data_IF_179928260510
#
_entry.id   IF_179928260510
#
_cell.length_a   1.000
_cell.length_b   1.000
_cell.length_c   1.000
_cell.angle_alpha   90.00
_cell.angle_beta   90.00
_cell.angle_gamma   90.00
#
_symmetry.space_group_name_H-M   'P 1'
#
loop_
_entity.id
_entity.type
_entity.pdbx_description
1 polymer ?
#
# COMPACT_ATOMS: atom_id res chain seq x y z
N UNK A 1 1.34 -29.95 5.83
CA UNK A 1 1.16 -28.70 4.71
C UNK A 1 -0.60 -28.27 5.10
N UNK A 2 -0.42 -27.40 4.86
CA UNK A 2 -2.09 -26.65 4.84
C UNK A 2 -1.88 -26.23 3.11
N UNK A 3 -2.99 -26.66 2.21
CA UNK A 3 -2.74 -26.84 0.91
C UNK A 3 -3.49 -25.78 0.21
N UNK A 4 -2.94 -24.67 -0.17
CA UNK A 4 -3.71 -23.68 -0.61
C UNK A 4 -4.65 -23.73 -1.51
N UNK A 5 -6.20 -23.58 -1.71
CA UNK A 5 -7.24 -23.97 -2.86
C UNK A 5 -7.15 -22.19 -3.79
N UNK A 6 -6.75 -22.32 -5.10
CA UNK A 6 -7.27 -21.20 -5.93
C UNK A 6 -7.95 -21.37 -6.77
N UNK A 7 -9.03 -20.79 -7.43
CA UNK A 7 -10.21 -20.99 -8.39
C UNK A 7 -10.53 -19.87 -8.58
N UNK A 8 -11.22 -19.99 -9.82
CA UNK A 8 -11.96 -18.99 -10.55
C UNK A 8 -13.45 -19.22 -10.33
N UNK A 9 -14.16 -18.82 -9.76
CA UNK A 9 -15.62 -18.88 -9.68
C UNK A 9 -16.73 -18.63 -10.59
N UNK A 10 -17.32 -18.95 -11.26
CA UNK A 10 -18.49 -18.54 -12.39
C UNK A 10 -19.23 -17.33 -12.15
N UNK A 11 -18.85 -16.61 -11.31
CA UNK A 11 -19.82 -15.24 -10.86
C UNK A 11 -18.50 -14.39 -11.33
N UNK A 12 -17.01 -14.94 -11.74
CA UNK A 12 -16.53 -13.65 -12.16
C UNK A 12 -14.95 -13.81 -10.91
N UNK A 13 -15.29 -13.75 -9.54
CA UNK A 13 -14.10 -13.48 -8.39
C UNK A 13 -13.42 -14.77 -8.30
N UNK A 14 -11.73 -14.46 -8.63
CA UNK A 14 -10.81 -14.86 -8.17
C UNK A 14 -10.80 -15.45 -7.03
N UNK A 15 -10.85 -16.53 -6.47
CA UNK A 15 -10.81 -16.57 -4.76
C UNK A 15 -9.45 -17.89 -4.66
N UNK A 16 -8.71 -17.13 -3.46
CA UNK A 16 -8.01 -18.13 -3.20
C UNK A 16 -8.33 -18.33 -1.09
N UNK A 17 -8.19 -20.19 -1.18
CA UNK A 17 -8.44 -20.48 0.49
C UNK A 17 -7.35 -21.07 0.74
N UNK A 18 -6.84 -20.88 2.33
CA UNK A 18 -5.91 -21.10 3.13
C UNK A 18 -6.64 -21.65 4.50
N UNK A 19 -7.03 -23.18 4.35
CA UNK A 19 -7.46 -23.53 5.19
C UNK A 19 -6.31 -24.21 6.76
N UNK A 20 -6.83 -23.33 7.87
CA UNK A 20 -6.23 -23.77 8.95
C UNK A 20 -6.95 -24.11 10.15
N UNK A 21 -7.11 -25.73 10.06
CA UNK A 21 -8.56 -26.04 11.21
C UNK A 21 -8.20 -25.89 12.39
N UNK A 22 -6.68 -25.77 12.87
CA UNK A 22 -6.65 -25.75 14.03
C UNK A 22 -7.10 -24.28 15.03
N UNK A 23 -7.23 -23.36 13.79
CA UNK A 23 -7.53 -21.77 14.25
C UNK A 23 -9.26 -21.97 14.38
N UNK A 24 -9.73 -20.97 15.55
CA UNK A 24 -11.04 -20.39 16.38
C UNK A 24 -11.84 -20.05 15.08
N UNK A 25 -11.32 -19.10 14.18
CA UNK A 25 -11.60 -17.89 13.76
C UNK A 25 -11.45 -18.38 12.05
N UNK A 26 -12.81 -17.68 11.17
CA UNK A 26 -12.21 -17.17 9.67
C UNK A 26 -12.00 -16.05 9.72
N UNK A 27 -10.94 -15.49 8.71
CA UNK A 27 -10.96 -14.32 8.03
C UNK A 27 -11.28 -14.15 6.73
N UNK A 28 -11.28 -13.45 6.25
CA UNK A 28 -11.69 -13.08 4.58
C UNK A 28 -11.53 -12.02 3.99
N UNK A 29 -10.79 -11.10 2.95
CA UNK A 29 -10.47 -10.30 2.51
C UNK A 29 -11.15 -9.89 1.31
N UNK A 30 -12.15 -9.15 0.73
CA UNK A 30 -12.62 -8.61 -0.68
C UNK A 30 -11.54 -7.59 -1.28
N UNK A 31 -10.65 -8.02 -2.32
CA UNK A 31 -10.43 -6.37 -2.81
C UNK A 31 -11.13 -6.25 -3.77
N UNK A 32 -11.30 -5.12 -4.20
CA UNK A 32 -12.05 -4.66 -5.78
C UNK A 32 -10.99 -3.96 -5.94
N UNK A 33 -10.80 -3.89 -7.42
CA UNK A 33 -9.55 -3.42 -8.28
C UNK A 33 -10.29 -1.71 -8.58
N UNK A 34 -10.85 -1.16 -7.68
CA UNK A 34 -11.26 -0.12 -8.00
C UNK A 34 -10.71 1.15 -6.60
N UNK A 35 -9.66 1.33 -6.68
CA UNK A 35 -8.84 2.42 -5.68
C UNK A 35 -8.39 3.46 -6.47
N UNK A 36 -7.98 4.26 -5.88
CA UNK A 36 -7.60 5.98 -6.53
C UNK A 36 -7.18 5.81 -7.72
N UNK A 37 -6.64 4.61 -9.07
CA UNK A 37 -6.47 5.00 -10.18
C UNK A 37 -7.55 4.56 -10.90
N UNK A 38 -8.44 4.05 -10.40
CA UNK A 38 -10.01 4.37 -11.40
C UNK A 38 -10.21 5.72 -11.28
N UNK A 39 -10.48 6.57 -10.71
CA UNK A 39 -11.09 8.15 -10.91
C UNK A 39 -10.63 8.30 -12.03
N UNK A 40 -11.71 8.99 -12.54
CA UNK A 40 -11.90 9.93 -13.46
C UNK A 40 -10.69 11.31 -13.20
N UNK A 41 -10.16 12.10 -13.78
CA UNK A 41 -8.84 13.14 -13.24
C UNK A 41 -9.26 14.16 -12.84
N UNK A 42 -10.89 14.10 -12.69
CA UNK A 42 -11.47 15.81 -12.46
C UNK A 42 -11.99 15.46 -11.08
N UNK A 43 -12.33 14.29 -10.77
CA UNK A 43 -12.81 13.45 -9.42
C UNK A 43 -11.93 13.05 -8.56
N UNK A 44 -10.68 13.59 -7.93
CA UNK A 44 -10.07 12.66 -7.14
C UNK A 44 -11.00 13.12 -5.89
N UNK A 45 -10.30 11.50 -5.35
CA UNK A 45 -11.13 11.19 -3.87
C UNK A 45 -12.41 10.49 -4.37
N UNK A 46 -12.59 10.60 -5.45
CA UNK A 46 -13.70 9.97 -5.65
C UNK A 46 -14.05 8.72 -5.28
N UNK A 47 -12.98 7.59 -5.36
CA UNK A 47 -13.00 5.76 -4.95
C UNK A 47 -12.99 5.98 -3.23
N UNK A 48 -12.35 6.61 -2.50
CA UNK A 48 -12.21 7.15 -1.22
C UNK A 48 -13.98 7.14 -0.29
N UNK A 49 -14.60 8.52 -1.18
CA UNK A 49 -16.00 9.04 -0.89
C UNK A 49 -16.77 7.77 -1.25
N UNK A 50 -17.01 6.70 -1.93
CA UNK A 50 -17.59 5.66 -2.42
C UNK A 50 -17.29 4.60 -1.68
N UNK A 51 -16.38 4.26 -1.13
CA UNK A 51 -15.79 3.67 0.06
C UNK A 51 -16.28 3.82 1.32
N UNK A 52 -16.26 4.94 1.84
CA UNK A 52 -17.05 5.69 2.93
C UNK A 52 -18.26 5.89 3.00
N UNK A 53 -19.03 5.59 1.88
CA UNK A 53 -20.11 5.76 1.60
C UNK A 53 -21.55 4.47 1.77
N UNK A 54 -20.55 3.49 1.36
CA UNK A 54 -21.03 2.20 1.15
C UNK A 54 -21.55 1.57 2.22
N UNK A 55 -21.41 1.67 3.49
CA UNK A 55 -22.10 1.06 4.21
C UNK A 55 -22.86 2.49 5.51
N UNK A 56 -23.53 3.40 4.84
CA UNK A 56 -24.70 4.53 5.40
C UNK A 56 -25.92 3.88 4.92
N UNK A 57 -26.01 2.72 3.88
CA UNK A 57 -27.41 2.26 4.07
C UNK A 57 -27.11 1.44 2.74
N UNK A 58 -28.37 0.32 3.04
CA UNK A 58 -28.44 -0.43 1.75
C UNK A 58 -29.64 -0.79 1.10
N UNK A 59 -30.76 -1.53 0.12
CA UNK A 59 -31.81 -1.45 -0.65
C UNK A 59 -32.62 -1.90 0.66
N UNK A 60 -31.90 -2.79 1.71
CA UNK A 60 -32.45 -3.64 3.01
C UNK A 60 -32.65 -2.95 4.34
N UNK A 61 -31.08 -2.24 4.62
CA UNK A 61 -30.82 -1.55 5.90
C UNK A 61 -30.37 -0.25 5.70
N UNK A 62 -30.79 0.12 6.78
CA UNK A 62 -29.77 1.75 6.95
C UNK A 62 -28.69 1.14 7.52
N UNK A 63 -27.62 2.52 7.43
CA UNK A 63 -26.47 1.97 7.83
C UNK A 63 -26.28 1.56 9.27
N UNK A 64 -27.17 2.06 10.90
CA UNK A 64 -27.09 1.52 11.60
C UNK A 64 -27.34 0.40 11.31
N UNK A 65 -28.51 -0.71 11.25
CA UNK A 65 -29.17 -1.76 10.87
C UNK A 65 -27.98 -2.85 10.54
N UNK A 66 -27.26 -1.94 9.17
CA UNK A 66 -26.08 -2.80 8.49
C UNK A 66 -24.52 -3.29 9.99
N UNK A 67 -24.83 -1.84 10.50
CA UNK A 67 -23.38 -2.22 11.53
C UNK A 67 -24.14 -2.98 12.40
N UNK A 68 -25.49 -2.75 13.31
CA UNK A 68 -26.19 -3.60 14.12
C UNK A 68 -26.07 -5.24 13.41
N UNK A 69 -25.85 -5.88 12.22
CA UNK A 69 -26.18 -7.22 11.76
C UNK A 69 -25.11 -7.91 11.87
N UNK A 70 -23.54 -6.66 11.75
CA UNK A 70 -22.29 -7.27 11.79
C UNK A 70 -21.80 -7.54 13.11
N UNK A 71 -22.63 -6.44 14.12
CA UNK A 71 -21.99 -6.51 15.71
C UNK A 71 -22.61 -8.08 16.30
N UNK A 72 -24.36 -8.03 15.85
CA UNK A 72 -24.75 -9.40 16.16
C UNK A 72 -24.39 -10.80 16.22
N UNK A 73 -23.24 -10.96 14.79
CA UNK A 73 -22.36 -11.60 14.32
C UNK A 73 -21.01 -12.03 15.06
N UNK A 74 -20.82 -10.85 15.93
CA UNK A 74 -19.32 -10.29 16.35
C UNK A 74 -18.26 -10.51 15.31
N UNK A 75 -18.50 -9.65 14.22
CA UNK A 75 -17.99 -9.28 12.91
C UNK A 75 -16.77 -7.93 13.26
N UNK A 76 -15.81 -8.76 13.32
CA UNK A 76 -14.78 -7.85 13.36
C UNK A 76 -14.53 -7.07 11.71
N UNK A 77 -14.79 -6.08 11.44
CA UNK A 77 -14.93 -5.53 10.24
C UNK A 77 -14.12 -4.36 9.61
N UNK A 78 -13.36 -4.25 8.77
CA UNK A 78 -12.88 -2.57 8.82
C UNK A 78 -12.30 -2.72 6.88
N UNK A 79 -12.48 -1.57 6.23
CA UNK A 79 -12.89 -0.87 4.86
C UNK A 79 -11.43 -0.07 4.52
N UNK A 80 -10.88 0.18 3.26
CA UNK A 80 -10.17 0.97 2.97
C UNK A 80 -10.20 1.23 1.72
N UNK A 81 -9.33 2.90 0.68
CA UNK A 81 -8.76 2.81 -0.78
C UNK A 81 -7.23 3.19 -0.26
N UNK A 82 -6.89 2.51 -1.77
CA UNK A 82 -5.44 2.47 -1.50
C UNK A 82 -5.40 2.68 -3.57
N UNK A 83 -4.00 2.30 -4.14
CA UNK A 83 -3.42 3.32 -5.07
C UNK A 83 -4.61 2.35 -6.65
N UNK A 84 -4.58 0.65 -6.23
CA UNK A 84 -4.83 0.03 -6.97
C UNK A 84 -6.52 -0.30 -6.57
N UNK A 85 -6.45 -0.51 -4.97
CA UNK A 85 -7.36 -1.30 -4.72
C UNK A 85 -8.86 -0.99 -3.64
N UNK A 86 -9.81 -0.88 -3.45
CA UNK A 86 -10.15 -1.05 -2.58
C UNK A 86 -10.62 -2.40 -1.69
N UNK A 87 -10.16 -2.23 -0.42
CA UNK A 87 -10.60 -3.61 0.33
C UNK A 87 -11.35 -3.53 1.47
N UNK A 88 -12.18 -4.62 1.85
CA UNK A 88 -13.62 -5.19 2.92
C UNK A 88 -12.69 -6.37 3.43
N UNK A 89 -12.02 -6.21 4.98
CA UNK A 89 -11.47 -6.80 5.53
C UNK A 89 -12.68 -7.65 6.85
N UNK A 90 -13.05 -9.14 7.30
CA UNK A 90 -13.38 -9.48 7.83
C UNK A 90 -13.32 -10.59 8.70
N UNK A 91 -13.31 -10.70 10.03
CA UNK A 91 -13.13 -11.68 10.64
C UNK A 91 -14.08 -11.90 11.71
N UNK A 92 -14.61 -13.27 11.66
CA UNK A 92 -15.76 -13.89 11.97
C UNK A 92 -15.36 -15.14 12.83
N UNK A 93 -16.35 -16.07 13.37
CA UNK A 93 -16.53 -17.33 13.74
C UNK A 93 -16.85 -18.38 12.80
N UNK A 94 -15.98 -19.29 12.47
CA UNK A 94 -16.40 -19.92 11.43
C UNK A 94 -18.36 -20.27 11.30
N UNK A 95 -19.15 -20.31 12.40
CA UNK A 95 -20.97 -20.91 12.31
C UNK A 95 -21.44 -19.61 11.68
N UNK A 96 -20.80 -18.16 11.50
CA UNK A 96 -21.63 -16.78 11.08
C UNK A 96 -20.78 -16.41 9.89
N UNK A 97 -19.67 -17.17 9.61
CA UNK A 97 -18.78 -16.77 8.02
C UNK A 97 -20.16 -16.37 6.81
N UNK A 98 -21.02 -17.52 6.37
CA UNK A 98 -22.06 -17.61 5.39
C UNK A 98 -22.70 -15.85 5.46
N UNK A 99 -23.21 -15.77 7.03
CA UNK A 99 -23.69 -14.29 7.54
C UNK A 99 -23.14 -13.30 7.20
N UNK A 100 -21.63 -13.54 7.36
CA UNK A 100 -20.87 -12.42 6.93
C UNK A 100 -20.62 -12.07 5.76
N UNK A 101 -20.31 -12.68 4.94
CA UNK A 101 -20.31 -12.49 3.28
C UNK A 101 -21.55 -11.95 3.07
N UNK A 102 -22.50 -12.76 3.23
CA UNK A 102 -23.93 -12.30 3.33
C UNK A 102 -24.23 -10.58 3.48
N UNK A 103 -23.77 -10.05 4.70
CA UNK A 103 -24.12 -8.76 4.60
C UNK A 103 -22.68 -7.94 3.81
N UNK A 104 -21.57 -8.35 3.19
CA UNK A 104 -20.61 -7.99 2.42
C UNK A 104 -21.05 -8.35 1.26
N UNK A 105 -21.64 -8.88 0.92
CA UNK A 105 -22.74 -9.13 -0.71
C UNK A 105 -23.50 -7.89 -0.43
N UNK A 106 -24.75 -7.64 0.38
CA UNK A 106 -25.25 -6.66 0.88
C UNK A 106 -24.70 -5.34 0.20
N UNK A 107 -23.68 -5.49 1.42
CA UNK A 107 -23.11 -3.80 1.24
C UNK A 107 -22.56 -3.41 -0.19
N UNK A 108 -21.98 -3.68 -0.76
CA UNK A 108 -21.09 -4.30 -2.44
C UNK A 108 -21.87 -3.89 -3.41
N UNK A 109 -23.51 -4.97 -3.12
CA UNK A 109 -24.33 -5.13 -4.71
C UNK A 109 -25.54 -4.12 -4.92
N UNK A 110 -25.78 -3.47 -3.31
CA UNK A 110 -27.15 -2.92 -3.55
C UNK A 110 -26.82 -1.44 -3.00
N UNK A 111 -25.55 -1.06 -2.48
CA UNK A 111 -25.47 0.42 -1.31
C UNK A 111 -26.60 1.26 -2.06
N UNK A 112 -26.84 2.25 -1.20
CA UNK A 112 -28.34 3.61 -1.99
C UNK A 112 -27.22 4.78 -1.70
N UNK A 113 -26.02 5.05 -0.75
CA UNK A 113 -25.80 6.39 -0.98
C UNK A 113 -26.45 7.69 -0.81
N UNK A 114 -27.10 7.32 0.70
CA UNK A 114 -27.91 8.36 1.27
C UNK A 114 -27.32 9.95 0.91
N UNK A 115 -28.00 10.27 0.67
CA UNK A 115 -27.44 12.09 0.35
C UNK A 115 -26.79 12.71 1.25
N UNK A 116 -27.65 12.82 2.55
CA UNK A 116 -27.31 13.40 4.09
C UNK A 116 -25.57 12.56 4.27
N UNK A 117 -25.45 11.30 4.44
CA UNK A 117 -24.76 10.64 4.79
C UNK A 117 -23.81 10.94 3.58
N UNK A 118 -23.73 10.98 1.99
CA UNK A 118 -22.61 11.77 1.37
C UNK A 118 -22.14 12.83 1.75
N UNK A 119 -23.15 13.73 1.58
CA UNK A 119 -22.48 15.16 2.00
C UNK A 119 -21.82 15.29 3.25
N UNK A 120 -21.86 14.18 4.68
CA UNK A 120 -20.50 14.44 5.44
C UNK A 120 -19.96 13.99 5.13
N UNK A 121 -19.70 12.85 4.29
CA UNK A 121 -18.53 12.05 3.82
C UNK A 121 -17.85 13.41 3.21
N UNK A 122 -18.36 13.56 2.53
CA UNK A 122 -17.48 15.06 1.77
C UNK A 122 -17.05 16.04 2.48
N UNK A 123 -17.52 16.52 3.45
CA UNK A 123 -17.22 17.86 4.79
C UNK A 123 -16.03 16.92 5.48
N UNK A 124 -16.19 15.65 6.02
CA UNK A 124 -15.41 15.04 6.53
C UNK A 124 -13.72 15.01 5.65
N UNK A 125 -14.03 14.36 4.22
CA UNK A 125 -12.87 14.41 3.29
C UNK A 125 -11.96 15.61 3.54
N UNK A 126 -13.09 17.14 3.54
CA UNK A 126 -11.97 18.14 3.25
C UNK A 126 -11.53 18.54 4.48
N UNK A 127 -11.78 17.90 6.29
CA UNK A 127 -11.69 18.34 7.19
C UNK A 127 -10.34 17.76 6.82
N UNK A 128 -10.33 16.19 6.68
CA UNK A 128 -9.20 15.30 6.59
C UNK A 128 -7.72 16.02 5.71
N UNK A 129 -8.00 16.51 4.57
CA UNK A 129 -7.42 16.81 3.60
C UNK A 129 -6.77 18.01 4.42
N UNK A 130 -7.59 19.22 5.23
CA UNK A 130 -7.21 20.22 5.75
C UNK A 130 -5.91 19.90 7.15
N UNK A 131 -6.61 18.88 7.96
CA UNK A 131 -5.43 18.04 8.48
C UNK A 131 -4.38 18.03 8.43
N UNK A 132 -4.23 16.84 6.66
CA UNK A 132 -3.05 16.53 6.68
C UNK A 132 -2.14 18.05 6.14
N UNK A 133 -2.40 19.08 6.01
CA UNK A 133 -1.04 20.14 5.84
C UNK A 133 -0.40 20.62 7.24
N UNK A 134 -1.47 19.84 8.46
CA UNK A 134 -0.71 19.99 10.14
C UNK A 134 -0.29 18.34 10.08
N UNK A 135 0.27 17.67 9.56
CA UNK A 135 1.54 16.30 9.18
C UNK A 135 2.60 16.45 8.02
N UNK A 136 3.39 17.22 8.24
CA UNK A 136 4.91 17.57 7.66
C UNK A 136 4.89 16.02 6.46
N UNK A 137 5.41 14.94 7.19
CA UNK A 137 5.31 13.63 7.03
C UNK A 137 4.72 13.37 5.80
N UNK A 138 3.39 13.10 6.09
CA UNK A 138 2.27 13.21 5.44
C UNK A 138 1.89 13.55 3.62
N UNK A 139 2.77 14.73 4.17
CA UNK A 139 2.85 16.03 2.81
C UNK A 139 3.69 16.07 1.65
N UNK A 140 5.09 15.62 2.65
CA UNK A 140 6.29 15.06 2.06
C UNK A 140 5.55 13.37 0.84
N UNK A 141 5.47 12.52 1.82
CA UNK A 141 4.81 11.55 1.54
C UNK A 141 3.32 11.55 -0.32
N UNK A 142 2.68 12.59 -0.03
CA UNK A 142 1.94 13.31 -0.87
C UNK A 142 2.31 13.45 -2.04
N UNK A 143 3.59 14.57 -1.93
CA UNK A 143 4.31 15.50 -2.76
C UNK A 143 5.41 13.81 -4.00
N UNK A 144 6.50 13.49 -2.81
CA UNK A 144 7.07 12.41 -3.48
C UNK A 144 6.47 11.29 -4.33
N UNK A 145 4.95 10.93 -3.92
CA UNK A 145 4.60 9.36 -4.61
C UNK A 145 3.78 10.29 -5.73
N UNK A 146 3.95 11.63 -5.89
CA UNK A 146 2.89 12.46 -7.33
C UNK A 146 4.06 12.51 -8.27
N UNK A 147 5.48 12.35 -7.70
CA UNK A 147 6.80 12.09 -8.74
C UNK A 147 7.41 11.24 -8.83
N UNK A 148 6.76 9.88 -7.99
CA UNK A 148 7.45 8.82 -8.11
C UNK A 148 6.74 8.01 -9.06
N UNK A 149 5.37 8.34 -8.94
CA UNK A 149 4.22 7.57 -9.97
C UNK A 149 3.98 7.94 -10.81
N UNK A 150 3.66 9.14 -10.97
CA UNK A 150 2.80 10.37 -11.76
C UNK A 150 1.56 10.24 -11.74
N UNK A 151 0.88 11.11 -12.78
CA UNK A 151 -0.78 10.93 -12.51
C UNK A 151 -1.84 10.23 -11.94
N UNK A 152 -1.39 9.56 -11.80
CA UNK A 152 -2.73 7.98 -11.97
C UNK A 152 -2.33 7.33 -10.58
N UNK A 153 -0.98 6.76 -10.95
CA UNK A 153 -0.51 6.17 -9.06
C UNK A 153 0.06 6.98 -8.23
N UNK A 154 0.12 8.19 -8.33
CA UNK A 154 0.68 9.09 -7.98
C UNK A 154 -0.20 9.78 -6.88
N UNK A 155 -1.40 9.54 -7.45
CA UNK A 155 -3.14 10.68 -6.41
C UNK A 155 -2.93 9.79 -5.22
N UNK A 156 -3.07 10.99 -4.36
CA UNK A 156 -3.16 10.87 -3.34
C UNK A 156 -5.07 10.18 -2.56
N UNK A 157 -4.87 9.57 -1.78
CA UNK A 157 -6.46 8.74 -1.10
C UNK A 157 -7.75 9.71 -0.93
N UNK A 158 -6.96 11.01 -0.41
CA UNK A 158 -8.06 11.80 -0.06
C UNK A 158 -8.54 12.77 -1.62
N UNK A 159 -8.05 13.00 -2.51
CA UNK A 159 -7.84 13.47 -3.51
C UNK A 159 -7.43 14.89 -3.12
N UNK A 160 -8.22 15.63 -4.01
CA UNK A 160 -7.44 17.48 -3.73
C UNK A 160 -9.03 18.24 -3.09
N UNK A 161 -8.74 19.43 -2.59
CA UNK A 161 -10.08 20.08 -2.34
C UNK A 161 -10.69 20.90 -3.54
N UNK A 162 -10.16 21.11 -4.72
CA UNK A 162 -11.01 21.74 -6.11
C UNK A 162 -11.52 20.51 -6.56
N UNK A 163 -10.98 19.21 -6.66
CA UNK A 163 -11.87 18.23 -7.46
C UNK A 163 -12.89 17.40 -6.47
N UNK A 164 -12.44 17.65 -4.84
CA UNK A 164 -13.87 17.45 -3.75
C UNK A 164 -15.06 18.15 -3.95
N UNK A 165 -14.58 19.18 -4.32
CA UNK A 165 -15.93 20.46 -4.29
C UNK A 165 -16.53 19.90 -5.60
N UNK A 166 -16.28 18.92 -6.32
CA UNK A 166 -17.30 19.38 -8.07
C UNK A 166 -17.53 17.20 -8.07
N UNK A 167 -17.04 16.83 -6.70
CA UNK A 167 -17.84 15.19 -6.84
C UNK A 167 -18.97 15.49 -6.42
N UNK A 168 -20.32 14.21 -6.86
CA UNK A 168 -21.94 14.57 -7.07
C UNK A 168 -22.39 13.00 -6.50
N UNK A 169 -22.96 13.22 -5.06
CA UNK A 169 -23.23 11.10 -5.08
C UNK A 169 -23.66 10.76 -6.23
N UNK A 170 -23.95 10.90 -7.61
CA UNK A 170 -24.39 10.44 -8.85
C UNK A 170 -22.93 10.17 -9.45
N UNK A 171 -22.25 11.08 -9.20
CA UNK A 171 -20.68 10.57 -9.76
C UNK A 171 -20.04 9.22 -8.40
N UNK A 172 -20.54 9.27 -7.33
CA UNK A 172 -20.05 8.26 -6.36
C UNK A 172 -20.73 6.89 -7.11
N UNK A 173 -22.57 6.77 -7.71
CA UNK A 173 -22.93 6.00 -8.21
C UNK A 173 -22.81 5.93 -9.68
N UNK A 174 -22.26 6.64 -10.20
CA UNK A 174 -21.78 5.85 -11.50
C UNK A 174 -20.34 5.03 -11.44
N UNK A 175 -19.50 5.97 -10.73
CA UNK A 175 -17.85 4.80 -10.08
C UNK A 175 -18.31 3.59 -9.29
N UNK A 176 -19.07 3.39 -8.79
CA UNK A 176 -19.78 2.33 -7.97
C UNK A 176 -20.19 1.36 -9.20
N UNK A 177 -20.78 1.56 -10.05
CA UNK A 177 -21.68 0.53 -10.97
C UNK A 177 -20.48 0.21 -12.08
N UNK A 178 -19.48 1.48 -12.23
CA UNK A 178 -18.38 0.41 -12.99
C UNK A 178 -17.98 -0.21 -12.54
N UNK A 179 -17.00 -0.04 -11.23
CA UNK A 179 -16.00 -0.93 -10.91
C UNK A 179 -16.07 -1.41 -9.95
N UNK A 180 -17.28 -1.77 -9.09
CA UNK A 180 -17.82 -2.69 -8.06
C UNK A 180 -18.20 -3.70 -9.03
N UNK A 181 -17.71 -4.71 -9.86
CA UNK A 181 -18.14 -6.01 -10.00
C UNK A 181 -17.42 -7.49 -9.64
N UNK A 182 -18.24 -8.45 -9.42
CA UNK A 182 -17.62 -9.83 -9.61
C UNK A 182 -16.01 -9.73 -10.03
N UNK A 183 -15.99 -9.90 -11.34
CA UNK A 183 -14.75 -9.96 -12.00
C UNK A 183 -13.59 -8.49 -11.92
N UNK A 184 -13.71 -8.01 -10.71
CA UNK A 184 -12.67 -7.11 -10.74
C UNK A 184 -12.71 -7.06 -8.80
N UNK A 185 -12.88 -8.76 -8.35
CA UNK A 185 -12.74 -8.72 -7.02
C UNK A 185 -11.69 -10.04 -6.99
N UNK A 186 -10.35 -9.95 -5.99
CA UNK A 186 -9.97 -10.80 -5.61
C UNK A 186 -10.00 -11.18 -4.42
N UNK A 187 -10.33 -12.38 -3.89
CA UNK A 187 -11.23 -13.11 -2.13
C UNK A 187 -9.98 -13.96 -1.93
N UNK A 188 -9.78 -13.07 -0.87
CA UNK A 188 -8.75 -14.48 0.16
C UNK A 188 -9.64 -15.11 1.16
N UNK A 189 -9.57 -16.09 1.44
CA UNK A 189 -10.45 -16.66 2.75
C UNK A 189 -9.36 -17.18 3.79
N UNK A 190 -9.18 -17.29 4.97
CA UNK A 190 -8.47 -18.35 6.19
C UNK A 190 -9.05 -18.52 7.25
N UNK A 191 -8.77 -19.53 7.65
CA UNK A 191 -9.40 -20.03 8.75
C UNK A 191 -9.68 -21.58 8.94
N UNK A 192 -11.09 -21.64 9.74
CA UNK A 192 -11.27 -23.24 10.10
C UNK A 192 -12.73 -22.95 9.37
N UNK A 193 -12.02 -23.15 7.77
CA UNK A 193 -13.10 -23.60 7.17
C UNK A 193 -12.60 -24.43 5.83
N UNK A 194 -13.98 -25.20 5.41
CA UNK A 194 -13.85 -25.97 3.71
C UNK A 194 -13.85 -25.29 2.65
N UNK A 195 -12.44 -25.26 2.16
CA UNK A 195 -12.66 -23.99 0.79
C UNK A 195 -13.82 -24.57 -0.46
N UNK A 196 -14.51 -25.76 -0.36
CA UNK A 196 -15.47 -25.52 -1.24
C UNK A 196 -17.05 -25.08 -0.51
N UNK A 197 -17.35 -25.17 0.70
CA UNK A 197 -18.03 -24.44 1.19
C UNK A 197 -17.93 -22.52 1.14
N UNK A 198 -16.30 -21.97 1.18
CA UNK A 198 -15.86 -20.96 0.87
C UNK A 198 -16.58 -20.26 -0.43
N UNK A 199 -16.01 -21.38 -1.41
CA UNK A 199 -16.36 -20.94 -2.92
C UNK A 199 -18.08 -21.07 -2.91
N UNK A 200 -18.53 -21.89 -2.51
CA UNK A 200 -19.94 -22.18 -2.36
C UNK A 200 -20.66 -20.47 -2.32
N UNK A 201 -20.27 -20.31 -0.84
CA UNK A 201 -20.87 -19.00 -0.49
C UNK A 201 -20.52 -17.69 -0.95
N UNK A 202 -19.58 -17.60 -1.90
CA UNK A 202 -18.85 -16.59 -2.86
C UNK A 202 -19.75 -16.54 -3.52
N UNK A 203 -19.90 -18.02 -4.23
CA UNK A 203 -20.59 -17.79 -5.83
C UNK A 203 -21.60 -17.44 -5.52
N UNK A 204 -22.72 -18.17 -4.23
CA UNK A 204 -24.28 -17.95 -4.41
C UNK A 204 -24.52 -16.56 -3.91
N UNK A 205 -23.66 -15.86 -3.28
CA UNK A 205 -24.07 -14.30 -2.80
C UNK A 205 -23.84 -13.58 -3.79
N UNK A 206 -22.60 -14.08 -4.78
CA UNK A 206 -22.08 -12.90 -5.98
C UNK A 206 -22.87 -13.07 -7.03
N UNK A 207 -23.57 -14.13 -7.22
CA UNK A 207 -23.65 -14.61 -8.99
C UNK A 207 -25.05 -13.32 -8.98
N UNK A 208 -24.40 -12.95 -10.28
CA UNK A 208 -25.26 -11.88 -11.12
C UNK A 208 -24.62 -10.63 -10.51
N UNK A 209 -23.64 -10.49 -10.18
CA UNK A 209 -22.73 -9.36 -9.48
C UNK A 209 -22.40 -8.64 -10.70
N UNK A 210 -23.14 -7.89 -11.83
CA UNK A 210 -21.94 -6.77 -12.35
C UNK A 210 -21.69 -8.05 -13.55
N UNK A 211 -20.49 -7.46 -13.81
CA UNK A 211 -19.75 -7.88 -15.24
C UNK A 211 -18.44 -9.42 -14.49
N UNK A 212 -18.45 -10.20 -15.37
CA UNK A 212 -17.74 -10.90 -15.12
C UNK A 212 -16.18 -11.35 -15.28
N UNK A 213 -16.50 -10.48 -16.48
CA UNK A 213 -15.38 -9.83 -16.90
C UNK A 213 -13.59 -9.37 -16.39
N UNK A 214 -12.45 -10.29 -15.88
CA UNK A 214 -11.41 -9.41 -15.80
C UNK A 214 -10.63 -8.02 -15.96
N UNK A 215 -11.30 -7.40 -15.53
CA UNK A 215 -11.15 -5.97 -15.89
C UNK A 215 -9.70 -5.29 -14.74
N UNK A 216 -8.80 -4.47 -15.39
CA UNK A 216 -8.21 -3.65 -14.63
C UNK A 216 -6.83 -4.78 -13.85
N UNK A 217 -6.61 -5.53 -14.63
CA UNK A 217 -6.02 -6.71 -13.94
C UNK A 217 -4.38 -6.17 -14.98
N UNK A 218 -3.98 -5.46 -15.65
CA UNK A 218 -3.22 -4.57 -16.07
C UNK A 218 -2.30 -3.84 -15.16
N UNK A 219 -1.06 -4.34 -15.60
CA UNK A 219 -0.48 -2.55 -14.65
C UNK A 219 -0.32 -1.56 -15.41
N UNK A 220 -0.29 -0.41 -14.35
CA UNK A 220 -0.82 0.86 -14.54
C UNK A 220 0.95 1.44 -15.01
N UNK A 221 0.90 1.92 -16.07
CA UNK A 221 2.47 2.81 -16.33
C UNK A 221 2.47 3.70 -15.44
N UNK A 222 3.77 3.87 -15.01
CA UNK A 222 4.38 4.62 -13.82
C UNK A 222 5.28 5.62 -14.85
N UNK A 223 4.97 7.30 -14.23
CA UNK A 223 5.76 8.37 -14.96
C UNK A 223 6.67 8.97 -13.74
N UNK A 224 8.50 8.25 -13.76
CA UNK A 224 8.65 8.64 -12.63
C UNK A 224 9.31 10.08 -13.00
N UNK A 225 9.31 11.09 -12.48
CA UNK A 225 9.49 12.50 -12.00
C UNK A 225 11.17 12.35 -11.72
N UNK A 226 12.46 12.48 -12.12
CA UNK A 226 13.44 12.77 -11.36
C UNK A 226 13.28 14.34 -10.94
N UNK A 227 14.11 14.86 -10.40
CA UNK A 227 14.75 16.22 -10.06
C UNK A 227 14.64 16.05 -8.17
N UNK A 228 14.49 17.45 -7.87
CA UNK A 228 14.61 18.00 -6.68
C UNK A 228 13.46 19.50 -6.57
N UNK A 229 12.78 19.05 -5.91
CA UNK A 229 11.56 20.25 -5.47
C UNK A 229 11.59 20.50 -3.98
N UNK A 230 11.22 21.72 -3.53
CA UNK A 230 11.15 22.13 -2.34
C UNK A 230 9.90 23.07 -1.89
N UNK A 231 9.32 22.56 -0.86
CA UNK A 231 7.61 22.98 -0.68
C UNK A 231 8.12 24.18 0.93
N UNK A 232 8.38 25.61 0.73
CA UNK A 232 8.56 26.15 1.75
C UNK A 232 7.44 25.83 2.76
N UNK A 233 7.61 25.99 3.96
CA UNK A 233 6.66 25.72 4.88
C UNK A 233 7.34 26.36 6.32
N UNK A 234 7.05 26.83 7.44
CA UNK A 234 7.42 27.28 8.54
C UNK A 234 7.23 26.15 9.54
N UNK A 235 8.08 25.55 9.92
CA UNK A 235 8.24 24.41 10.72
C UNK A 235 9.94 24.11 11.41
N UNK A 236 9.75 23.76 12.48
CA UNK A 236 10.70 23.87 13.30
C UNK A 236 11.81 22.55 12.61
N UNK A 237 11.44 21.69 11.73
CA UNK A 237 12.21 20.65 11.35
C UNK A 237 12.00 20.45 9.90
N UNK A 238 12.54 20.14 9.09
CA UNK A 238 12.88 19.98 7.67
C UNK A 238 12.76 18.26 7.43
N UNK A 239 11.54 18.37 6.28
CA UNK A 239 11.44 16.85 6.10
C UNK A 239 11.94 16.66 5.25
N UNK A 240 12.67 15.33 4.70
CA UNK A 240 13.72 14.92 3.28
C UNK A 240 12.65 13.57 2.65
N UNK A 241 12.56 13.44 1.55
CA UNK A 241 12.20 12.30 1.23
C UNK A 241 12.72 12.22 -0.25
N UNK A 242 13.28 11.09 -0.38
CA UNK A 242 14.00 10.63 -1.61
C UNK A 242 13.54 9.10 -1.87
N UNK A 243 13.29 9.33 -3.52
CA UNK A 243 12.62 8.04 -3.83
C UNK A 243 13.46 7.54 -5.34
N UNK A 244 13.71 6.65 -5.90
CA UNK A 244 14.41 5.85 -7.01
C UNK A 244 14.07 4.87 -7.05
N UNK A 245 13.95 4.28 -8.62
CA UNK A 245 13.45 3.16 -9.17
C UNK A 245 14.20 1.85 -8.76
N UNK A 246 13.06 0.66 -7.99
CA UNK A 246 13.45 0.00 -7.64
C UNK A 246 12.95 -1.41 -8.67
N UNK A 247 12.56 -2.35 -8.30
CA UNK A 247 12.36 -3.67 -8.90
C UNK A 247 10.57 -4.17 -8.07
N UNK A 248 9.89 -4.18 -9.12
CA UNK A 248 8.16 -4.50 -8.19
C UNK A 248 8.48 -6.17 -7.93
N UNK A 249 7.35 -6.53 -6.90
CA UNK A 249 6.84 -7.84 -6.58
C UNK A 249 7.47 -8.93 -7.20
N UNK A 250 6.71 -9.08 -7.94
CA UNK A 250 7.33 -10.17 -8.89
C UNK A 250 8.73 -10.65 -9.55
N UNK A 251 9.81 -9.15 -9.35
CA UNK A 251 10.81 -9.63 -10.05
C UNK A 251 11.50 -10.32 -9.65
N UNK A 252 12.45 -11.05 -10.08
CA UNK A 252 13.43 -12.19 -9.72
C UNK A 252 14.69 -11.76 -8.82
N UNK A 253 14.71 -10.61 -8.72
CA UNK A 253 15.77 -9.58 -7.79
C UNK A 253 15.31 -9.36 -6.68
N UNK A 254 13.97 -9.60 -6.36
CA UNK A 254 12.77 -8.89 -5.12
C UNK A 254 13.45 -9.12 -4.18
N UNK A 255 13.66 -10.56 -3.90
CA UNK A 255 14.25 -10.68 -2.23
C UNK A 255 15.64 -9.94 -2.26
N UNK A 256 16.44 -10.07 -3.15
CA UNK A 256 17.82 -9.11 -2.66
C UNK A 256 17.44 -7.53 -2.45
N UNK A 257 16.25 -6.74 -3.07
CA UNK A 257 16.37 -5.69 -2.60
C UNK A 257 15.31 -5.54 -1.08
N UNK A 258 14.60 -6.52 -0.92
CA UNK A 258 13.71 -6.63 0.74
C UNK A 258 15.41 -6.77 1.21
N UNK A 259 16.50 -7.44 1.21
CA UNK A 259 17.53 -7.55 2.13
C UNK A 259 18.65 -6.59 2.30
N UNK A 260 18.59 -5.52 1.46
CA UNK A 260 19.11 -4.11 0.73
C UNK A 260 18.32 -2.92 2.14
N UNK A 261 17.24 -3.15 1.52
CA UNK A 261 16.02 -2.36 2.75
C UNK A 261 16.44 -2.93 4.17
N UNK A 262 16.44 -4.02 4.82
CA UNK A 262 16.72 -4.61 6.08
C UNK A 262 18.03 -4.17 6.57
N UNK A 263 19.12 -4.24 5.50
CA UNK A 263 20.59 -3.59 6.01
C UNK A 263 20.44 -2.44 6.06
N UNK A 264 19.62 -1.34 5.25
CA UNK A 264 19.35 -0.09 5.58
C UNK A 264 18.22 0.39 6.76
N UNK A 265 17.59 -0.73 7.21
CA UNK A 265 16.41 -0.15 7.61
C UNK A 265 15.89 -1.03 8.76
N UNK A 266 16.46 -2.34 8.57
CA UNK A 266 15.40 -3.12 9.12
C UNK A 266 15.19 -3.30 10.60
N UNK A 267 16.22 -2.07 11.72
CA UNK A 267 15.94 -2.72 12.78
C UNK A 267 17.23 -1.41 13.65
N UNK A 268 17.20 -1.37 14.88
CA UNK A 268 17.92 -0.42 15.57
C UNK A 268 19.64 -0.65 15.83
N UNK A 269 20.06 -1.48 15.02
CA UNK A 269 21.38 -2.09 14.50
C UNK A 269 21.55 -1.84 12.80
N UNK A 270 20.49 -1.21 12.22
CA UNK A 270 20.38 -1.18 10.61
C UNK A 270 21.57 0.80 10.76
N UNK A 271 22.50 0.38 9.31
CA UNK A 271 22.88 1.42 8.96
C UNK A 271 22.35 2.54 9.33
N UNK A 272 21.00 3.10 8.77
CA UNK A 272 20.60 4.53 8.96
C UNK A 272 20.48 5.36 10.38
N UNK A 273 19.96 4.00 10.71
CA UNK A 273 19.61 4.13 12.74
C UNK A 273 21.23 4.57 13.23
N UNK A 274 22.09 3.63 13.23
CA UNK A 274 23.57 3.61 13.38
C UNK A 274 24.45 5.10 12.77
N UNK A 275 24.14 5.26 11.49
CA UNK A 275 25.22 6.06 11.33
C UNK A 275 24.71 7.78 11.26
N UNK A 276 22.89 7.79 11.03
CA UNK A 276 22.43 8.95 10.74
C UNK A 276 22.10 9.33 11.94
N UNK A 277 21.49 8.59 12.78
CA UNK A 277 20.50 8.86 14.29
C UNK A 277 21.86 8.70 15.00
N UNK A 278 22.36 7.54 15.41
CA UNK A 278 22.92 7.55 16.69
C UNK A 278 24.64 8.14 16.83
N UNK A 279 25.36 8.13 15.78
CA UNK A 279 27.14 8.41 15.57
C UNK A 279 26.67 10.21 15.55
N UNK A 280 26.11 10.61 14.49
CA UNK A 280 25.91 11.78 14.08
C UNK A 280 24.92 12.96 15.00
N UNK A 281 24.06 12.15 15.26
CA UNK A 281 22.23 12.66 15.94
C UNK A 281 21.69 13.77 14.93
N UNK A 282 21.95 13.22 13.69
CA UNK A 282 21.26 14.30 12.60
C UNK A 282 19.39 14.55 12.62
N UNK A 283 19.26 13.06 13.18
CA UNK A 283 17.67 13.06 12.89
C UNK A 283 17.09 12.24 14.35
N UNK A 284 15.90 12.72 14.52
CA UNK A 284 15.04 11.84 15.12
C UNK A 284 14.57 10.54 14.61
N UNK A 285 14.02 11.15 13.40
CA UNK A 285 13.60 9.23 12.42
C UNK A 285 14.58 9.26 11.34
N UNK A 286 14.49 8.52 10.98
CA UNK A 286 15.05 7.75 9.57
C UNK A 286 14.27 6.42 8.96
N UNK A 287 14.14 6.31 8.10
CA UNK A 287 14.00 4.85 7.38
C UNK A 287 13.94 4.70 6.12
N UNK A 288 13.88 3.57 5.69
CA UNK A 288 14.09 3.24 4.23
C UNK A 288 12.95 2.04 3.74
N UNK A 289 12.08 2.46 2.99
CA UNK A 289 11.65 1.39 2.60
C UNK A 289 10.82 0.93 0.79
N UNK A 290 10.09 0.08 1.02
CA UNK A 290 9.30 0.20 -0.55
C UNK A 290 8.00 0.03 -1.09
N UNK A 291 8.13 0.92 -2.05
CA UNK A 291 6.50 0.47 -2.90
C UNK A 291 6.25 0.35 -4.03
N UNK A 292 5.79 -1.15 -3.90
CA UNK A 292 5.30 -2.08 -5.46
C UNK A 292 4.15 -1.73 -5.76
N UNK A 293 3.60 -0.65 -6.41
CA UNK A 293 2.46 -1.01 -7.35
C UNK A 293 2.67 -2.01 -8.65
N UNK A 294 1.40 -2.75 -8.85
CA UNK A 294 1.60 -4.15 -10.04
C UNK A 294 2.58 -3.39 -11.02
N UNK A 295 3.45 -4.27 -11.76
CA UNK A 295 4.93 -3.96 -12.81
C UNK A 295 5.69 -2.66 -12.39
N UNK A 296 5.84 -2.77 -11.13
CA UNK A 296 6.49 -1.04 -10.46
C UNK A 296 6.98 -1.14 -9.16
N UNK A 297 8.01 -0.62 -9.17
CA UNK A 297 9.10 -0.59 -7.90
C UNK A 297 9.60 0.34 -7.77
N UNK A 298 9.51 1.27 -6.17
CA UNK A 298 10.33 2.23 -5.78
C UNK A 298 10.68 2.17 -4.54
N UNK A 299 12.31 2.78 -3.96
CA UNK A 299 12.28 2.66 -2.96
C UNK A 299 12.82 4.08 -2.54
N UNK A 300 12.20 4.32 -1.28
CA UNK A 300 11.79 5.68 -0.53
C UNK A 300 13.03 5.45 0.61
N UNK A 301 13.40 6.78 0.77
CA UNK A 301 14.15 7.08 1.93
C UNK A 301 13.27 8.61 2.54
N UNK A 302 13.47 8.59 3.99
CA UNK A 302 12.79 9.41 4.61
C UNK A 302 13.69 10.07 5.81
N UNK A 303 13.39 11.39 5.83
CA UNK A 303 14.53 11.61 7.21
C UNK A 303 13.56 13.08 7.57
N UNK A 304 13.75 12.82 8.94
CA UNK A 304 13.24 14.37 9.78
C UNK A 304 14.34 15.26 10.60
N UNK A 305 14.69 16.19 10.45
CA UNK A 305 16.15 17.16 10.76
C UNK A 305 15.65 18.40 10.99
N UNK A 306 16.88 19.32 11.52
CA UNK A 306 17.23 20.34 11.29
C UNK A 306 17.28 20.87 10.60
N UNK A 307 16.75 22.33 9.79
CA UNK A 307 17.11 22.73 8.92
C UNK A 307 18.69 23.28 8.51
N UNK A 308 19.42 23.59 9.83
CA UNK A 308 20.97 23.32 9.04
C UNK A 308 21.43 22.41 9.40
N UNK A 309 21.06 21.35 9.11
CA UNK A 309 21.19 19.67 9.51
C UNK A 309 20.95 19.68 7.79
N UNK A 310 20.32 19.59 7.10
CA UNK A 310 19.59 18.73 5.95
C UNK A 310 20.37 18.63 4.97
N UNK A 311 21.52 19.85 4.30
CA UNK A 311 22.22 19.37 3.65
C UNK A 311 23.42 18.09 4.25
N UNK A 312 23.58 17.84 5.26
CA UNK A 312 24.74 16.81 5.95
C UNK A 312 23.64 15.74 6.49
N UNK A 313 22.09 15.66 6.29
CA UNK A 313 21.27 14.52 6.46
C UNK A 313 21.31 14.11 4.91
N UNK A 314 21.00 14.44 4.50
CA UNK A 314 21.06 14.42 3.01
C UNK A 314 21.95 13.71 2.22
N UNK A 315 23.11 14.65 2.59
CA UNK A 315 24.30 13.62 1.67
C UNK A 315 24.82 12.55 3.16
N UNK A 316 24.12 12.56 3.75
CA UNK A 316 24.93 10.88 4.67
C UNK A 316 24.15 10.22 4.45
N UNK A 317 22.82 10.23 4.12
CA UNK A 317 21.42 9.43 3.32
C UNK A 317 22.23 8.51 2.15
N UNK A 318 22.44 9.43 1.09
CA UNK A 318 23.05 8.80 0.28
C UNK A 318 23.86 8.20 0.05
N UNK A 319 25.19 8.91 1.38
CA UNK A 319 26.14 8.04 0.99
C UNK A 319 25.95 6.54 2.12
N UNK A 320 25.61 6.19 2.52
CA UNK A 320 24.77 4.70 3.37
C UNK A 320 24.56 4.06 2.13
N UNK A 321 23.82 4.76 1.34
CA UNK A 321 22.90 3.72 0.32
C UNK A 321 24.29 3.47 -0.87
N UNK A 322 25.20 4.38 -0.96
CA UNK A 322 26.17 4.08 -1.75
C UNK A 322 27.02 3.19 -1.40
N UNK A 323 27.30 2.97 -0.30
CA UNK A 323 28.86 2.17 0.82
C UNK A 323 28.04 0.87 0.68
N UNK A 324 26.80 0.43 0.36
CA UNK A 324 26.07 -0.86 0.20
C UNK A 324 27.33 -1.70 -0.78
N UNK A 325 27.79 -0.87 -2.06
CA UNK A 325 28.37 -1.45 -3.33
C UNK A 325 29.88 -2.33 -2.26
N UNK A 326 30.26 -1.46 -1.88
CA UNK A 326 31.92 -0.88 -1.39
C UNK A 326 32.17 -1.70 -0.51
N UNK A 327 30.95 -1.57 1.23
CA UNK A 327 31.35 -2.29 2.34
C UNK A 327 30.67 -3.05 3.17
N UNK A 328 29.64 -3.89 2.61
CA UNK A 328 28.69 -4.75 3.13
C UNK A 328 29.58 -6.13 3.35
N UNK A 329 29.54 -6.00 4.72
CA UNK A 329 29.56 -7.33 6.23
C UNK A 329 29.01 -8.37 5.55
N UNK A 330 29.20 -9.79 6.11
CA UNK A 330 28.58 -11.08 6.24
C UNK A 330 27.19 -10.72 7.56
N UNK A 331 28.00 -10.01 8.35
CA UNK A 331 26.97 -9.76 9.59
C UNK A 331 26.23 -8.96 9.46
N UNK A 332 25.71 -8.21 8.45
CA UNK A 332 24.96 -7.36 8.21
C UNK A 332 23.91 -7.73 7.29
N UNK A 333 24.16 -8.87 6.63
CA UNK A 333 23.36 -9.37 5.91
C UNK A 333 22.44 -10.51 6.15
N UNK A 334 22.90 -11.35 7.38
CA UNK A 334 22.59 -11.93 8.14
C UNK A 334 21.70 -11.38 9.42
N UNK A 335 22.04 -10.49 9.60
CA UNK A 335 21.13 -9.69 10.72
C UNK A 335 19.90 -9.32 9.89
N UNK A 336 20.09 -8.93 8.66
CA UNK A 336 18.99 -8.63 7.88
C UNK A 336 18.08 -9.25 7.54
N UNK A 337 18.80 -11.05 6.68
CA UNK A 337 17.95 -12.03 6.58
C UNK A 337 16.82 -12.60 7.58
N UNK A 338 17.82 -12.66 8.85
CA UNK A 338 16.95 -13.67 10.06
C UNK A 338 16.27 -12.33 10.29
N UNK A 339 15.98 -10.84 10.66
CA UNK A 339 14.96 -10.05 10.97
C UNK A 339 13.87 -10.18 10.09
N UNK A 340 13.83 -10.10 8.29
CA UNK A 340 13.28 -10.53 7.63
C UNK A 340 11.91 -11.78 7.81
N UNK A 341 12.90 -12.74 8.18
CA UNK A 341 12.46 -14.35 8.32
C UNK A 341 11.47 -14.40 9.46
N UNK A 342 12.27 -13.61 10.53
CA UNK A 342 11.54 -13.29 11.83
C UNK A 342 10.11 -12.24 12.31
N UNK A 343 10.13 -11.74 11.30
CA UNK A 343 9.19 -10.37 10.95
C UNK A 343 8.05 -11.60 9.94
N UNK A 344 8.21 -12.31 9.45
CA UNK A 344 7.27 -13.46 8.14
C UNK A 344 6.51 -14.01 9.31
N UNK A 345 7.00 -14.85 10.18
CA UNK A 345 6.72 -15.73 11.21
C UNK A 345 5.95 -15.12 12.14
N UNK A 346 6.00 -13.72 12.38
CA UNK A 346 5.35 -13.41 13.79
C UNK A 346 4.42 -12.74 13.27
N UNK A 347 4.29 -11.94 12.18
CA UNK A 347 3.10 -11.74 10.68
C UNK A 347 1.98 -12.90 10.62
N UNK A 348 2.80 -13.72 10.36
CA UNK A 348 1.66 -14.96 10.13
C UNK A 348 1.20 -15.48 11.33
N UNK A 349 1.34 -15.21 12.41
CA UNK A 349 0.38 -15.74 13.37
C UNK A 349 -0.73 -15.71 13.46
N UNK A 350 -1.58 -14.40 12.94
CA UNK A 350 -3.26 -14.43 13.26
C UNK A 350 -3.81 -14.89 11.80
N UNK A 351 -5.19 -15.01 11.94
CA UNK A 351 -5.76 -15.58 10.60
C UNK A 351 -6.55 -14.45 9.86
N UNK A 352 -6.16 -13.20 10.48
CA UNK A 352 -6.07 -11.75 9.34
C UNK A 352 -5.17 -11.77 8.54
N UNK A 353 -4.03 -11.74 9.51
CA UNK A 353 -2.24 -11.57 8.67
C UNK A 353 -2.29 -12.68 7.25
N UNK A 354 -2.63 -13.88 7.58
CA UNK A 354 -2.59 -14.87 6.52
C UNK A 354 -3.55 -14.77 5.37
N UNK A 355 -4.77 -14.56 5.81
CA UNK A 355 -5.88 -13.65 4.76
C UNK A 355 -5.20 -12.77 3.78
N UNK A 356 -4.44 -11.20 4.49
CA UNK A 356 -4.14 -10.67 3.67
C UNK A 356 -3.00 -10.77 3.38
N UNK A 357 -2.10 -11.87 3.61
CA UNK A 357 -0.71 -12.56 2.98
C UNK A 357 -1.44 -13.16 1.61
N UNK A 358 -2.24 -14.18 1.67
CA UNK A 358 -2.97 -14.74 0.77
C UNK A 358 -4.09 -13.63 -1.00
N UNK A 359 -4.22 -12.70 0.01
CA UNK A 359 -5.00 -11.17 -1.11
C UNK A 359 -4.10 -10.99 -1.95
N UNK A 360 -2.84 -10.61 -1.29
CA UNK A 360 -1.23 -10.20 -1.56
C UNK A 360 -0.75 -10.94 -2.63
N UNK A 361 -0.53 -12.32 -2.41
CA UNK A 361 0.14 -13.25 -3.26
C UNK A 361 -1.18 -13.13 -4.75
N UNK A 362 -2.44 -13.48 -4.72
CA UNK A 362 -3.39 -13.29 -5.32
C UNK A 362 -3.27 -12.19 -6.22
N UNK A 363 -2.82 -10.91 -6.09
CA UNK A 363 -2.89 -9.84 -6.62
C UNK A 363 -1.37 -9.03 -7.46
N UNK A 364 -0.04 -9.54 -6.50
CA UNK A 364 0.51 -9.44 -7.26
C UNK A 364 1.26 -10.64 -7.66
N UNK A 365 0.67 -11.67 -7.74
CA UNK A 365 1.60 -13.39 -8.61
C UNK A 365 0.61 -14.04 -9.13
N UNK A 366 -0.39 -13.93 -9.06
CA UNK A 366 -1.17 -14.12 -9.47
C UNK A 366 -1.81 -15.49 -9.46
N UNK A 367 -1.17 -15.87 -7.98
CA UNK A 367 -1.43 -17.70 -7.52
C UNK A 367 -0.62 -17.28 -5.65
N UNK A 368 -1.12 -18.63 -5.02
CA UNK A 368 -0.57 -18.46 -3.60
C UNK A 368 0.67 -18.84 -3.81
N UNK A 369 1.87 -18.11 -2.69
CA UNK A 369 3.03 -18.45 -2.56
C UNK A 369 2.92 -19.06 -1.44
N UNK A 370 3.91 -19.86 -1.20
CA UNK A 370 4.14 -20.94 -0.16
C UNK A 370 5.37 -20.35 0.68
N UNK A 371 4.88 -20.08 2.44
CA UNK A 371 5.75 -19.01 3.21
C UNK A 371 7.09 -19.78 3.17
N UNK A 372 7.10 -20.94 2.87
CA UNK A 372 8.67 -21.49 2.45
C UNK A 372 9.45 -21.38 1.54
N UNK A 373 8.56 -20.74 0.17
CA UNK A 373 9.22 -20.41 -0.96
C UNK A 373 9.98 -19.14 -0.80
N UNK A 374 9.07 -17.65 -0.39
CA UNK A 374 9.51 -17.05 0.44
C UNK A 374 10.71 -16.85 1.13
N UNK A 375 10.76 -17.67 2.05
CA UNK A 375 12.01 -18.07 3.01
C UNK A 375 12.95 -18.14 2.12
N UNK A 376 12.98 -19.12 1.51
CA UNK A 376 13.98 -19.93 0.85
C UNK A 376 14.55 -18.57 -0.52
N UNK A 377 13.63 -17.70 -0.98
CA UNK A 377 14.18 -16.66 -1.62
C UNK A 377 14.65 -15.69 -1.01
N UNK A 378 14.48 -15.20 0.66
CA UNK A 378 15.64 -13.89 1.34
C UNK A 378 16.09 -14.94 1.69
N UNK A 379 16.55 -16.12 2.40
CA UNK A 379 17.92 -16.83 2.78
C UNK A 379 19.08 -17.44 1.62
N UNK A 380 18.45 -17.42 0.28
CA UNK A 380 19.20 -17.42 -0.66
C UNK A 380 20.10 -16.08 -1.27
N UNK A 381 20.34 -15.18 -0.98
CA UNK A 381 20.18 -13.41 -0.62
C UNK A 381 22.35 -13.77 -0.34
N UNK A 382 22.99 -13.35 -1.44
CA UNK A 382 24.09 -13.44 -1.06
C UNK A 382 25.08 -12.27 -0.90
N UNK A 383 26.27 -11.61 -0.34
CA UNK A 383 26.56 -10.44 -1.16
C UNK A 383 26.94 -10.40 -2.34
N UNK A 384 27.49 -10.97 -3.16
CA UNK A 384 27.58 -10.87 -4.43
C UNK A 384 26.30 -10.55 -4.86
N UNK A 385 25.35 -11.18 -4.81
CA UNK A 385 23.49 -10.84 -5.68
C UNK A 385 22.95 -9.29 -5.20
N UNK A 386 23.64 -8.62 -4.20
CA UNK A 386 23.18 -7.21 -3.79
C UNK A 386 24.24 -6.35 -4.48
N UNK A 387 25.92 -6.88 -4.28
CA UNK A 387 26.20 -5.98 -5.38
C UNK A 387 26.16 -5.69 -6.80
N UNK A 388 25.44 -6.75 -7.62
CA UNK A 388 25.50 -7.11 -8.41
C UNK A 388 23.88 -6.57 -9.07
N UNK A 389 22.95 -6.30 -8.25
CA UNK A 389 21.76 -5.76 -7.69
C UNK A 389 22.01 -4.40 -8.23
N UNK A 390 22.47 -3.57 -6.92
CA UNK A 390 23.21 -2.43 -6.95
C UNK A 390 24.06 -2.16 -8.52
N UNK A 391 24.93 -2.76 -9.04
CA UNK A 391 25.55 -2.26 -10.58
C UNK A 391 24.42 -2.32 -11.34
N UNK A 392 23.34 -3.14 -11.09
CA UNK A 392 22.62 -3.33 -12.70
C UNK A 392 21.19 -2.24 -12.59
N UNK A 393 20.61 -2.09 -11.17
CA UNK A 393 20.09 -0.65 -10.97
C UNK A 393 20.72 0.43 -10.36
N UNK A 394 21.57 1.09 -11.23
CA UNK A 394 22.09 2.69 -10.91
C UNK A 394 21.58 3.96 -10.36
N UNK A 395 21.56 4.57 -9.41
CA UNK A 395 21.22 5.80 -8.61
C UNK A 395 21.20 6.93 -9.49
N UNK A 396 21.30 6.66 -10.89
CA UNK A 396 21.07 7.56 -11.57
C UNK A 396 20.22 9.16 -11.72
N UNK A 397 18.61 8.59 -11.49
CA UNK A 397 17.38 9.02 -11.35
C UNK A 397 16.72 9.24 -10.11
N UNK A 398 16.85 10.06 -9.02
CA UNK A 398 16.65 10.29 -7.95
C UNK A 398 15.55 11.30 -7.86
N UNK A 399 13.95 11.22 -7.15
CA UNK A 399 13.38 12.08 -7.14
C UNK A 399 13.76 12.55 -5.61
N UNK A 400 13.56 13.81 -5.44
CA UNK A 400 14.18 14.49 -3.95
C UNK A 400 12.93 15.82 -3.45
N UNK A 401 12.22 15.62 -2.81
CA UNK A 401 10.90 16.56 -2.33
C UNK A 401 11.54 16.77 -0.71
N UNK A 402 11.64 18.05 -0.01
CA UNK A 402 12.24 18.62 0.99
C UNK A 402 10.57 19.65 1.37
N UNK A 403 10.43 19.61 2.84
CA UNK A 403 9.06 20.46 3.24
C UNK A 403 9.71 21.19 4.38
N UNK A 404 9.93 22.34 4.39
CA UNK A 404 10.08 23.01 5.54
C UNK A 404 10.89 24.43 5.43
N UNK A 405 11.45 25.15 6.48
CA UNK A 405 11.79 26.79 5.90
C UNK A 405 13.09 26.81 5.05
N UNK A 406 14.07 25.26 4.69
CA UNK A 406 15.09 26.20 3.76
C UNK A 406 14.74 24.85 3.21
N UNK A 407 15.23 25.14 1.51
CA UNK A 407 15.35 24.29 0.35
C UNK A 407 17.45 23.74 0.86
N UNK A 408 17.17 22.66 0.06
CA UNK A 408 18.39 22.31 0.15
C UNK A 408 19.82 23.22 -0.76
N UNK A 409 20.81 23.38 0.04
CA UNK A 409 21.32 24.22 -0.66
C UNK A 409 22.91 23.32 -1.38
N UNK A 410 23.04 23.28 -3.10
CA UNK A 410 23.80 22.62 -3.82
C UNK A 410 24.72 21.77 -3.63
N UNK A 411 23.99 20.68 -2.84
CA UNK A 411 25.03 19.59 -2.58
C UNK A 411 25.99 18.81 -3.12
N UNK A 412 27.35 18.24 -3.21
CA UNK A 412 28.41 17.70 -4.32
C UNK A 412 27.31 16.75 -4.39
N UNK A 413 26.83 16.12 -3.45
CA UNK A 413 25.61 14.78 -3.89
C UNK A 413 24.54 14.86 -5.39
N UNK A 414 23.82 15.97 -5.15
CA UNK A 414 23.18 16.61 -6.17
C UNK A 414 23.66 16.88 -7.60
N UNK A 415 25.45 16.88 -7.51
CA UNK A 415 26.01 17.42 -8.67
C UNK A 415 26.19 15.94 -9.40
N UNK A 416 26.50 15.47 -8.35
CA UNK A 416 26.77 13.81 -9.35
C UNK A 416 25.83 13.23 -9.95
N UNK A 417 24.73 13.30 -10.11
CA UNK A 417 23.25 12.84 -10.21
C UNK A 417 23.44 14.19 -11.62
N UNK A 418 24.03 14.24 -12.79
CA UNK A 418 23.60 14.95 -13.69
C UNK A 418 21.82 14.93 -14.31
N UNK A 419 21.47 16.42 -14.46
CA UNK A 419 20.63 16.31 -14.81
C UNK A 419 19.05 16.92 -14.11
N UNK A 420 19.52 17.15 -13.10
CA UNK A 420 18.74 17.34 -11.84
C UNK A 420 18.42 19.00 -12.56
N UNK A 421 17.34 19.74 -12.29
CA UNK A 421 16.81 20.70 -12.49
C UNK A 421 16.22 21.19 -11.59
N UNK A 422 16.38 21.91 -9.98
CA UNK A 422 15.92 22.99 -9.56
C UNK A 422 15.08 23.77 -10.36
N UNK A 423 13.58 22.62 -10.26
CA UNK A 423 11.89 23.70 -10.47
C UNK A 423 11.61 24.05 -9.27
N UNK A 424 11.87 25.73 -9.05
CA UNK A 424 10.88 26.37 -8.14
C UNK A 424 9.11 26.16 -8.65
N UNK A 425 8.70 25.61 -7.81
CA UNK A 425 6.91 25.15 -8.59
C UNK A 425 6.43 26.16 -7.35
N UNK A 426 5.60 27.22 -8.25
CA UNK A 426 4.95 28.35 -7.32
C UNK A 426 3.64 27.79 -6.99
#
# INVERSE_FOLDING_TARGET
MNQFVHEDLPCGIELGVLPLPRRHVVGFQIRVLAGVSAEPPDKLGLASLVEDTLDKGTEKRTGQQLLDAFDAIGAGVNSGTGRETTTFTCTVLPEHFEKAVELHAELLRTPTFPQDAFDVNVDLARQEIEGLEDDPQALVDKYISRRAYGPILGRHTLGEKQTLAKITRADALDHWRQNFTAGRMIVSVAGALDPRRAADVFQRHFDGFGSTRRDGRAPISVEFAPGVSHHPKALEQEQIGICFPGVDADHPEFPTQQVILGILSGGMSCRLFTEVREKRGLVYWVAAWQETPRGAGMIFLGASTTPQRCDETFATLLREVDRLSEDIEQTELERAITGIVAQQDTRGDSTRSKCSELANDLFFYGRPVPPEEKTAKITAVTVEMIRAYLAGHPRDRLCVVTLGPRPLSGSPALTRHRGMEVSPQS
#
